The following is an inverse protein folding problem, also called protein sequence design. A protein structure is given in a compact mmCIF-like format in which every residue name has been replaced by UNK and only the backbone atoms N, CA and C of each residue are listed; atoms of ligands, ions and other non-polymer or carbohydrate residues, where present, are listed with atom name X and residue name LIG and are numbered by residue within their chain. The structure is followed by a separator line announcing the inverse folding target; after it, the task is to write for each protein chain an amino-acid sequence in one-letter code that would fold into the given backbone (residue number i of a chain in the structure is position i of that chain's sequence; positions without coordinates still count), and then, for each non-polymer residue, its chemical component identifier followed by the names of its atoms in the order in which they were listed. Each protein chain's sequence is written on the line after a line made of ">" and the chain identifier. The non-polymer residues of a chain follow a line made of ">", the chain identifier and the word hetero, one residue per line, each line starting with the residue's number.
data_IF_289287039612
#
_entry.id   IF_289287039612
#
_cell.length_a   1.000
_cell.length_b   1.000
_cell.length_c   1.000
_cell.angle_alpha   90.00
_cell.angle_beta   90.00
_cell.angle_gamma   90.00
#
_symmetry.space_group_name_H-M   'P 1'
#
loop_
_entity.id
_entity.type
_entity.pdbx_description
1 polymer ?
#
# COMPACT_ATOMS: atom_id res chain seq x y z
N UNK A 1 -17.38 -9.11 -1.72
CA UNK A 1 -16.64 -7.81 -1.84
C UNK A 1 -17.08 -7.85 -3.07
N UNK A 2 -18.10 -6.86 -3.80
CA UNK A 2 -18.50 -6.66 -5.06
C UNK A 2 -18.62 -4.84 -5.75
N UNK A 3 -18.61 -5.45 -7.10
CA UNK A 3 -18.25 -3.61 -7.47
C UNK A 3 -17.48 -2.81 -7.16
N UNK A 4 -16.27 -3.43 -6.41
CA UNK A 4 -14.84 -2.51 -5.83
C UNK A 4 -14.26 -1.94 -6.74
N UNK A 5 -14.21 -0.90 -7.41
CA UNK A 5 -12.78 -0.30 -8.64
C UNK A 5 -11.49 -0.97 -7.53
N UNK A 6 -10.55 -1.78 -7.42
CA UNK A 6 -9.34 -1.56 -6.57
C UNK A 6 -8.19 -1.75 -7.28
N UNK A 7 -7.03 -0.85 -6.97
CA UNK A 7 -5.62 -1.24 -7.85
C UNK A 7 -4.81 -1.62 -6.71
N UNK A 8 -3.64 -2.20 -7.47
CA UNK A 8 -2.21 -2.67 -6.32
C UNK A 8 -2.43 -3.11 -5.04
N UNK A 9 -3.91 -3.92 -5.12
CA UNK A 9 -4.17 -4.45 -3.71
C UNK A 9 -3.10 -5.63 -3.48
N UNK A 10 -2.88 -5.91 -2.23
CA UNK A 10 -1.88 -6.00 -1.61
C UNK A 10 -1.82 -6.71 -0.29
N UNK A 11 -1.91 -7.66 -0.42
CA UNK A 11 -1.82 -9.21 0.63
C UNK A 11 -1.01 -8.64 2.10
N UNK A 12 -1.47 -9.25 2.73
CA UNK A 12 -0.97 -9.33 4.38
C UNK A 12 -1.07 -10.22 5.19
N UNK A 13 -0.77 -11.19 5.63
CA UNK A 13 -0.75 -11.94 6.69
C UNK A 13 -0.62 -11.38 8.10
N UNK A 14 -1.68 -11.16 8.85
CA UNK A 14 -1.40 -10.55 10.24
C UNK A 14 -2.30 -10.71 11.09
N UNK A 15 -1.94 -11.20 12.58
CA UNK A 15 -2.71 -11.57 13.72
C UNK A 15 -3.52 -12.87 13.48
N UNK A 16 -3.37 -13.69 12.65
CA UNK A 16 -4.21 -14.69 12.62
C UNK A 16 -4.90 -14.65 10.99
N UNK A 17 -5.36 -13.39 10.88
CA UNK A 17 -6.00 -13.13 9.01
C UNK A 17 -5.28 -12.39 8.08
N UNK A 18 -6.21 -12.37 6.92
CA UNK A 18 -6.08 -11.60 6.09
C UNK A 18 -6.38 -10.34 5.79
N UNK A 19 -5.28 -9.41 5.27
CA UNK A 19 -5.95 -7.93 5.45
C UNK A 19 -5.31 -7.33 2.95
N UNK A 20 -6.19 -6.72 3.00
CA UNK A 20 -5.87 -6.05 1.90
C UNK A 20 -5.86 -4.35 2.02
N UNK A 21 -4.61 -4.44 1.62
CA UNK A 21 -4.10 -2.82 1.32
C UNK A 21 -4.97 -2.62 -0.35
N UNK A 22 -5.96 -1.63 -0.54
CA UNK A 22 -6.10 -1.24 -1.54
C UNK A 22 -6.16 -0.01 -1.92
N UNK A 23 -5.66 0.65 -3.11
CA UNK A 23 -5.52 1.85 -3.74
C UNK A 23 -6.81 1.96 -4.09
N UNK A 24 -8.20 1.92 -4.11
CA UNK A 24 -9.72 2.55 -5.11
C UNK A 24 -9.86 3.45 -5.69
N UNK A 25 -10.86 3.78 -6.20
CA UNK A 25 -11.37 4.55 -7.47
C UNK A 25 -12.50 5.11 -6.85
N UNK A 26 -12.60 6.03 -5.72
CA UNK A 26 -13.50 6.56 -4.95
C UNK A 26 -14.21 7.82 -5.80
N UNK A 27 -15.52 8.15 -5.95
CA UNK A 27 -16.45 9.43 -6.12
C UNK A 27 -15.33 9.62 -7.08
N UNK A 28 -15.36 9.33 -8.28
CA UNK A 28 -14.45 9.62 -9.49
C UNK A 28 -13.34 10.02 -9.22
N UNK A 29 -12.54 9.52 -8.42
CA UNK A 29 -11.20 10.33 -8.02
C UNK A 29 -10.50 9.68 -8.99
N UNK A 30 -8.68 9.82 -8.42
CA UNK A 30 -7.73 9.11 -8.81
C UNK A 30 -7.58 8.06 -9.00
N UNK A 31 -6.77 7.26 -8.56
CA UNK A 31 -6.78 5.50 -7.61
C UNK A 31 -5.61 5.46 -7.52
N UNK A 32 -4.72 7.09 -6.65
CA UNK A 32 -3.43 6.64 -6.40
C UNK A 32 -4.05 7.96 -5.22
N UNK A 33 -4.93 8.55 -4.47
CA UNK A 33 -4.99 9.21 -3.18
C UNK A 33 -5.09 8.64 -2.15
N UNK A 34 -6.60 7.46 -2.25
CA UNK A 34 -6.93 6.94 -1.46
C UNK A 34 -6.07 5.07 -0.84
N UNK A 35 -6.75 5.17 0.27
CA UNK A 35 -6.03 3.86 0.95
C UNK A 35 -7.58 3.13 1.52
N UNK A 36 -8.04 2.15 1.33
CA UNK A 36 -8.98 1.48 2.14
C UNK A 36 -8.55 0.01 2.13
N UNK A 37 -8.36 -0.05 3.53
CA UNK A 37 -8.37 -1.92 4.05
C UNK A 37 -9.91 -2.86 4.32
N UNK A 38 -9.84 -4.03 3.85
CA UNK A 38 -10.26 -5.30 3.93
C UNK A 38 -9.66 -6.44 4.66
N UNK A 39 -9.96 -7.21 5.50
CA UNK A 39 -9.96 -8.38 6.25
C UNK A 39 -10.76 -9.31 6.19
N UNK A 40 -10.52 -10.61 6.31
CA UNK A 40 -10.96 -11.85 6.36
C UNK A 40 -10.13 -13.23 6.92
N UNK A 41 -10.57 -13.99 7.30
CA UNK A 41 -10.40 -15.25 8.00
C UNK A 41 -9.29 -15.90 6.95
N UNK A 42 -9.41 -15.88 5.70
CA UNK A 42 -8.88 -16.84 4.51
C UNK A 42 -8.95 -15.48 3.17
N UNK A 43 -7.77 -16.20 2.13
CA UNK A 43 -7.84 -15.42 1.36
C UNK A 43 -9.04 -15.65 0.55
N UNK A 44 -9.81 -16.76 0.29
CA UNK A 44 -11.31 -16.71 -0.86
C UNK A 44 -12.28 -16.72 0.05
N UNK A 45 -12.28 -16.02 1.28
CA UNK A 45 -13.03 -16.16 2.18
C UNK A 45 -14.41 -14.66 2.12
N UNK A 46 -14.87 -14.34 3.03
CA UNK A 46 -15.83 -12.99 2.99
C UNK A 46 -14.29 -12.21 3.46
N UNK A 47 -14.79 -10.90 2.51
CA UNK A 47 -13.89 -9.81 2.74
C UNK A 47 -14.61 -8.64 3.36
N UNK A 48 -14.40 -8.16 4.60
CA UNK A 48 -14.93 -6.99 5.61
C UNK A 48 -14.41 -5.79 6.00
N UNK A 49 -15.25 -4.51 4.95
CA UNK A 49 -14.20 -3.37 4.78
C UNK A 49 -13.99 -3.34 6.48
N UNK A 50 -12.40 -2.01 6.55
CA UNK A 50 -12.28 -1.95 8.00
C UNK A 50 -13.45 -0.62 8.17
N UNK A 51 -13.80 -0.34 8.97
CA UNK A 51 -14.87 0.44 9.50
C UNK A 51 -14.51 1.97 9.46
N UNK A 52 -13.24 2.32 9.12
CA UNK A 52 -12.85 4.02 8.61
C UNK A 52 -12.41 3.80 7.67
N UNK A 53 -13.07 3.48 6.34
CA UNK A 53 -12.43 3.26 4.82
C UNK A 53 -13.10 4.62 3.98
N UNK A 54 -12.60 5.18 3.72
CA UNK A 54 -11.28 5.28 3.48
C UNK A 54 -9.84 5.50 4.72
N UNK A 55 -9.25 4.67 4.77
CA UNK A 55 -8.18 4.67 6.30
C UNK A 55 -7.23 5.79 5.57
N UNK A 56 -7.71 6.41 4.87
CA UNK A 56 -6.80 7.38 3.94
C UNK A 56 -6.58 8.32 2.87
N UNK A 57 -6.64 9.75 2.84
CA UNK A 57 -6.57 10.38 1.45
C UNK A 57 -5.74 11.53 1.41
N UNK A 58 -4.00 10.29 0.77
CA UNK A 58 -2.85 11.25 0.83
C UNK A 58 -2.35 10.61 -0.46
N UNK A 59 -2.04 11.52 -1.61
CA UNK A 59 -1.78 10.70 -2.88
C UNK A 59 0.06 10.45 -2.60
N UNK A 60 0.77 11.12 -1.45
CA UNK A 60 2.24 10.99 -0.84
C UNK A 60 2.13 9.45 -0.66
N UNK A 61 1.18 8.48 0.73
CA UNK A 61 1.04 7.63 1.28
C UNK A 61 0.16 6.61 1.24
N UNK A 62 -0.43 6.80 0.55
CA UNK A 62 -1.87 5.79 -0.10
C UNK A 62 -1.54 4.73 -1.28
N UNK A 63 -1.39 4.67 -2.26
CA UNK A 63 -1.20 3.62 -3.25
C UNK A 63 0.55 2.62 -2.98
N UNK A 64 -0.49 1.70 -3.18
CA UNK A 64 0.78 0.64 -2.59
C UNK A 64 1.77 0.33 -3.48
N UNK A 65 3.02 -0.11 -3.51
CA UNK A 65 4.47 -0.23 -4.29
C UNK A 65 4.94 -1.36 -3.36
N UNK A 66 4.12 -2.22 -3.61
CA UNK A 66 4.79 -3.69 -3.70
C UNK A 66 4.34 -4.39 -2.35
N UNK A 67 4.79 -5.55 -1.99
CA UNK A 67 4.82 -6.66 -0.30
C UNK A 67 5.15 -5.66 0.88
N UNK A 68 4.32 -5.64 1.88
CA UNK A 68 4.84 -5.07 2.96
C UNK A 68 6.23 -6.07 3.56
N UNK A 69 7.32 -5.53 3.54
CA UNK A 69 8.44 -6.23 4.40
C UNK A 69 8.45 -5.84 5.85
N UNK A 70 8.90 -7.56 6.58
CA UNK A 70 8.95 -7.66 7.66
C UNK A 70 10.86 -6.77 7.93
N UNK A 71 11.19 -6.05 8.97
CA UNK A 71 12.65 -5.71 9.08
C UNK A 71 12.62 -5.35 10.41
N UNK A 72 13.66 -5.79 10.90
CA UNK A 72 14.12 -5.35 12.39
C UNK A 72 13.03 -5.36 13.42
N UNK A 73 12.06 -6.71 13.38
CA UNK A 73 10.61 -6.42 13.53
C UNK A 73 9.76 -5.72 13.65
N UNK A 74 10.06 -4.60 12.45
CA UNK A 74 8.44 -3.63 11.84
C UNK A 74 7.83 -4.46 10.96
N UNK A 75 6.53 -3.71 10.89
CA UNK A 75 5.92 -4.33 9.53
C UNK A 75 6.42 -2.77 8.65
N UNK A 76 7.01 -2.60 7.08
CA UNK A 76 7.24 -2.03 6.43
C UNK A 76 6.42 -1.80 5.39
N UNK A 77 5.55 -0.86 4.99
CA UNK A 77 4.72 -0.77 3.74
C UNK A 77 5.33 0.14 2.57
N UNK A 78 6.03 -0.47 1.43
CA UNK A 78 6.19 0.72 0.27
C UNK A 78 4.96 1.24 -0.23
N UNK A 79 5.58 2.51 -0.46
CA UNK A 79 3.92 3.46 -1.14
C UNK A 79 4.68 4.39 -1.80
N UNK A 80 3.57 4.61 -2.91
CA UNK A 80 3.85 5.19 -4.03
C UNK A 80 3.67 6.33 -3.60
N UNK A 81 4.80 7.50 -3.70
CA UNK A 81 4.48 9.02 -3.81
C UNK A 81 3.83 9.86 -5.25
N UNK A 82 2.66 9.97 -5.02
CA UNK A 82 1.87 10.09 -6.23
C UNK A 82 1.62 12.03 -6.36
N UNK A 83 2.38 12.55 -5.65
CA UNK A 83 1.54 14.28 -5.32
C UNK A 83 2.06 14.58 -6.52
N UNK A 84 2.86 14.16 -7.48
CA UNK A 84 3.66 15.33 -8.30
C UNK A 84 3.33 14.33 -9.80
N UNK A 85 2.82 13.38 -9.89
CA UNK A 85 2.50 13.04 -10.91
C UNK A 85 2.69 11.08 -10.73
N UNK A 86 2.37 10.11 -11.13
CA UNK A 86 2.14 8.47 -10.76
C UNK A 86 4.11 8.16 -10.58
N UNK A 87 3.94 7.67 -9.10
CA UNK A 87 4.98 6.89 -8.62
C UNK A 87 6.09 7.82 -8.96
N UNK A 88 6.24 9.04 -8.35
CA UNK A 88 7.42 9.77 -8.44
C UNK A 88 8.46 9.32 -7.59
N UNK A 89 8.49 8.75 -6.80
CA UNK A 89 9.20 7.99 -5.52
C UNK A 89 8.37 6.52 -4.89
N UNK A 90 9.37 5.90 -4.08
CA UNK A 90 8.44 5.08 -3.34
C UNK A 90 9.17 5.51 -1.83
N UNK A 91 7.55 5.78 -1.16
CA UNK A 91 8.09 6.22 0.92
C UNK A 91 7.65 4.54 1.04
N UNK A 92 8.62 4.37 2.25
CA UNK A 92 8.45 3.34 3.31
C UNK A 92 7.49 3.70 4.32
N UNK A 93 6.39 3.46 4.49
CA UNK A 93 5.58 3.48 5.92
C UNK A 93 5.53 2.25 7.06
N UNK A 94 6.17 2.56 8.43
CA UNK A 94 5.84 1.96 9.04
C UNK A 94 4.73 1.34 9.38
N UNK A 95 3.74 0.32 9.58
CA UNK A 95 2.72 0.22 10.09
C UNK A 95 2.62 0.01 11.41
N UNK A 96 1.45 1.25 12.21
CA UNK A 96 1.98 1.67 13.96
C UNK A 96 0.99 0.87 14.68
N UNK A 97 -0.42 0.99 13.73
CA UNK A 97 -1.46 0.20 13.99
C UNK A 97 -2.50 -0.43 13.08
N UNK A 98 -3.33 -1.81 13.28
CA UNK A 98 -3.78 -2.40 12.08
C UNK A 98 -4.61 -3.47 12.70
N UNK A 99 -6.28 -2.80 12.71
CA UNK A 99 -7.34 -3.53 13.42
C UNK A 99 -8.58 -3.43 12.64
N UNK A 100 -9.41 -4.02 13.46
CA UNK A 100 -10.62 -3.77 12.28
C UNK A 100 -11.07 -2.43 12.37
N UNK A 101 -10.74 -1.31 13.26
CA UNK A 101 -11.02 -0.32 13.30
C UNK A 101 -9.76 0.62 13.92
N UNK A 102 -8.60 0.61 13.31
CA UNK A 102 -7.91 1.50 13.81
C UNK A 102 -6.62 1.05 12.70
N UNK A 103 -6.17 1.79 12.23
CA UNK A 103 -4.94 2.28 11.02
C UNK A 103 -4.21 3.18 11.12
N UNK A 104 -2.94 2.99 11.38
CA UNK A 104 -1.63 4.11 11.86
C UNK A 104 -0.59 3.40 11.09
N UNK A 105 0.17 4.49 10.20
CA UNK A 105 1.20 4.71 9.79
C UNK A 105 2.30 5.75 9.48
N UNK A 106 3.28 5.16 9.86
CA UNK A 106 4.63 6.47 9.95
C UNK A 106 5.93 6.56 8.76
N UNK A 107 5.82 7.82 8.29
CA UNK A 107 6.79 7.53 7.13
C UNK A 107 8.36 7.51 7.99
N UNK A 108 8.62 6.83 7.32
CA UNK A 108 10.30 5.89 7.81
C UNK A 108 11.75 6.21 6.80
N UNK A 109 11.18 6.36 5.64
CA UNK A 109 12.47 6.33 4.44
C UNK A 109 11.99 6.98 2.86
N UNK A 110 12.63 6.72 2.02
CA UNK A 110 12.42 6.73 0.73
C UNK A 110 13.18 6.67 -0.22
N UNK A 111 12.94 5.87 -1.21
CA UNK A 111 13.78 5.65 -2.60
C UNK A 111 13.17 6.61 -3.54
N UNK A 112 14.15 7.78 -4.24
CA UNK A 112 13.71 8.25 -5.26
C UNK A 112 14.78 8.41 -6.57
N UNK A 113 14.58 8.39 -7.61
CA UNK A 113 15.21 8.25 -9.25
C UNK A 113 15.03 9.23 -9.98
N UNK A 114 15.82 10.47 -9.12
CA UNK A 114 15.82 11.94 -10.69
C UNK A 114 14.28 11.84 -11.26
N UNK A 115 14.16 12.04 -12.72
CA UNK A 115 13.33 12.41 -13.27
C UNK A 115 12.83 11.18 -14.08
N UNK A 116 13.12 9.59 -13.70
CA UNK A 116 12.30 8.34 -14.00
C UNK A 116 11.38 8.12 -12.75
N UNK A 117 11.27 8.24 -11.79
CA UNK A 117 10.74 7.89 -10.44
C UNK A 117 10.77 6.61 -10.20
N UNK A 118 10.20 5.84 -9.27
CA UNK A 118 10.67 4.48 -8.46
C UNK A 118 8.83 4.19 -8.13
N UNK A 119 8.30 3.30 -8.69
CA UNK A 119 6.67 2.62 -8.68
C UNK A 119 6.79 1.66 -7.96
N UNK A 120 7.81 0.32 -7.47
CA UNK A 120 7.48 -0.71 -7.06
C UNK A 120 8.94 -0.88 -6.34
N UNK A 121 8.96 -0.95 -5.28
CA UNK A 121 9.66 -2.08 -4.31
C UNK A 121 9.47 -3.28 -4.07
N UNK A 122 10.37 -4.52 -3.63
CA UNK A 122 9.86 -5.77 -3.20
C UNK A 122 11.21 -6.60 -2.63
N UNK A 123 10.85 -7.08 -1.08
CA UNK A 123 11.97 -7.92 -0.89
C UNK A 123 11.98 -8.99 -0.11
N UNK A 124 12.36 -10.28 -0.29
CA UNK A 124 12.21 -11.55 -0.10
C UNK A 124 13.27 -12.18 -0.06
N UNK A 125 13.94 -12.82 0.96
CA UNK A 125 14.51 -14.31 0.67
C UNK A 125 15.87 -13.72 0.28
N UNK A 126 16.44 -12.82 1.09
CA UNK A 126 17.91 -11.72 0.35
C UNK A 126 17.65 -11.50 -1.07
N UNK A 127 16.50 -11.51 -1.53
CA UNK A 127 16.39 -10.53 -2.90
C UNK A 127 15.79 -9.56 -2.82
N UNK A 128 16.46 -8.53 -3.95
CA UNK A 128 15.73 -6.91 -3.62
C UNK A 128 15.27 -6.37 -4.92
N UNK A 129 14.02 -6.25 -5.55
CA UNK A 129 13.56 -5.56 -6.71
C UNK A 129 12.74 -4.40 -6.74
N UNK A 130 13.21 -3.21 -7.61
CA UNK A 130 13.13 -2.15 -7.60
C UNK A 130 12.91 -1.91 -8.64
N UNK A 131 11.88 -1.19 -9.29
CA UNK A 131 11.09 -1.02 -10.38
C UNK A 131 10.85 0.82 -10.60
N UNK A 132 11.53 1.13 -11.48
CA UNK A 132 12.18 2.51 -12.21
C UNK A 132 11.31 2.44 -13.72
N UNK A 133 10.64 3.62 -13.79
CA UNK A 133 10.34 4.24 -14.92
C UNK A 133 11.30 4.62 -16.44
N UNK A 134 11.55 4.68 -16.86
CA UNK A 134 12.52 4.85 -18.05
C UNK A 134 11.67 5.01 -19.32
N UNK A 135 12.35 6.19 -19.66
CA UNK A 135 12.58 6.23 -21.25
C UNK A 135 13.42 5.28 -21.90
N UNK A 136 12.82 4.51 -22.57
CA UNK A 136 13.73 3.23 -23.70
C UNK A 136 13.67 4.33 -24.92
#
# INVERSE_FOLDING_TARGET
>A
MEGIEGYDTTPLWHDGGFWFFVSPRLWRSTSWDALSLYHAESLTGSWTPHAANPVLLDARLSRPAGAVIRYGGRALRPVQDCARGYGGAVTFCQIDALGASEFAQTPIGRIWSGALGCHTYNRRSGLEVIDLFGHI
#
